data_IF_997280036036
#
_entry.id   IF_997280036036
#
_cell.length_a   1.000
_cell.length_b   1.000
_cell.length_c   1.000
_cell.angle_alpha   90.00
_cell.angle_beta   90.00
_cell.angle_gamma   90.00
#
_symmetry.space_group_name_H-M   'P 1'
#
loop_
_entity.id
_entity.type
_entity.pdbx_description
1 polymer ?
#
# COMPACT_ATOMS: atom_id res chain seq x y z
N UNK A 1 -43.74 -0.46 -63.37
CA UNK A 1 -43.61 0.60 -62.41
C UNK A 1 -43.71 -0.34 -61.48
N UNK A 2 -42.36 -0.39 -60.70
CA UNK A 2 -42.61 -0.81 -59.08
C UNK A 2 -41.81 0.75 -58.04
N UNK A 3 -42.65 0.60 -56.92
CA UNK A 3 -42.59 1.62 -55.95
C UNK A 3 -41.90 0.70 -54.72
N UNK A 4 -40.73 1.52 -54.64
CA UNK A 4 -40.08 1.39 -53.62
C UNK A 4 -40.27 2.18 -52.17
N UNK A 5 -40.94 1.26 -51.32
CA UNK A 5 -40.72 1.79 -49.82
C UNK A 5 -39.82 1.49 -48.95
N UNK A 6 -39.24 3.30 -48.65
CA UNK A 6 -38.24 3.09 -47.87
C UNK A 6 -38.88 2.77 -46.42
N UNK A 7 -37.96 1.93 -46.03
CA UNK A 7 -38.57 1.78 -44.22
C UNK A 7 -37.03 2.62 -43.39
N UNK A 8 -37.52 3.64 -42.66
CA UNK A 8 -36.95 3.96 -41.98
C UNK A 8 -36.56 3.47 -40.56
N UNK A 9 -35.74 2.84 -39.94
CA UNK A 9 -35.30 2.14 -38.50
C UNK A 9 -35.47 3.41 -38.26
N UNK A 10 -36.10 4.04 -36.92
CA UNK A 10 -35.74 4.31 -36.30
C UNK A 10 -35.16 3.50 -35.42
N UNK A 11 -33.94 3.54 -34.87
CA UNK A 11 -33.24 3.14 -33.62
C UNK A 11 -33.60 3.83 -32.00
N UNK A 12 -34.73 3.79 -31.19
CA UNK A 12 -34.64 3.68 -30.07
C UNK A 12 -33.58 3.75 -29.64
N UNK A 13 -32.41 4.53 -29.33
CA UNK A 13 -31.09 3.99 -27.97
C UNK A 13 -31.93 4.06 -26.88
N UNK A 14 -31.97 2.84 -26.34
CA UNK A 14 -32.16 2.28 -24.76
C UNK A 14 -31.13 2.89 -24.14
N UNK A 15 -30.68 4.10 -23.61
CA UNK A 15 -30.11 4.33 -22.23
C UNK A 15 -30.43 3.96 -20.97
N UNK A 16 -29.60 2.10 -20.80
CA UNK A 16 -29.99 1.66 -19.86
C UNK A 16 -29.67 2.47 -18.69
N UNK A 17 -29.78 3.55 -18.08
CA UNK A 17 -29.22 3.86 -16.67
C UNK A 17 -29.10 2.60 -16.13
N UNK A 18 -27.36 2.61 -15.56
CA UNK A 18 -26.95 1.76 -14.20
C UNK A 18 -27.43 2.59 -13.01
N UNK A 19 -29.01 1.88 -13.09
CA UNK A 19 -29.24 2.57 -11.19
C UNK A 19 -28.01 1.77 -10.06
N UNK A 20 -26.60 2.80 -9.99
CA UNK A 20 -26.02 2.36 -9.25
C UNK A 20 -26.97 1.59 -7.72
N UNK A 21 -27.02 0.74 -7.67
CA UNK A 21 -28.22 0.13 -6.43
C UNK A 21 -26.91 0.10 -5.40
N UNK A 22 -27.18 1.91 -4.97
CA UNK A 22 -26.64 1.57 -3.02
C UNK A 22 -27.12 0.51 -1.96
N UNK A 23 -26.21 -0.60 -2.27
CA UNK A 23 -26.04 -1.83 -1.11
C UNK A 23 -26.14 -0.66 -0.09
N UNK A 24 -27.01 -0.71 0.88
CA UNK A 24 -27.57 -0.43 2.21
C UNK A 24 -26.58 -1.34 3.34
N UNK A 25 -25.16 -1.70 3.33
CA UNK A 25 -24.33 -2.29 3.64
C UNK A 25 -23.68 -1.07 4.37
N UNK A 26 -22.86 -1.68 5.81
CA UNK A 26 -21.84 -0.89 6.50
C UNK A 26 -20.74 -0.20 5.24
N UNK A 27 -20.74 1.54 5.98
CA UNK A 27 -19.79 1.86 4.84
C UNK A 27 -18.13 2.06 5.44
N UNK A 28 -17.02 1.38 4.57
CA UNK A 28 -15.66 1.61 4.68
C UNK A 28 -15.44 2.68 5.20
N UNK A 29 -14.91 2.97 6.52
CA UNK A 29 -14.60 4.44 6.66
C UNK A 29 -12.68 4.36 6.56
N UNK A 30 -12.28 3.52 6.59
CA UNK A 30 -10.69 3.27 6.60
C UNK A 30 -10.39 2.35 6.13
N UNK A 31 -8.81 1.87 5.34
CA UNK A 31 -8.30 0.97 4.97
C UNK A 31 -6.54 1.03 5.96
N UNK A 32 -6.50 0.67 6.99
CA UNK A 32 -5.36 0.80 7.41
C UNK A 32 -4.22 -0.56 7.17
N UNK A 33 -3.16 -0.68 6.59
CA UNK A 33 -1.99 -1.99 6.74
C UNK A 33 -1.33 -2.50 7.86
N UNK A 34 -1.94 -3.69 8.55
CA UNK A 34 -1.16 -4.23 9.59
C UNK A 34 -0.39 -5.62 8.90
N UNK A 35 0.83 -5.29 9.11
CA UNK A 35 1.94 -5.52 8.71
C UNK A 35 2.24 -6.53 10.35
N UNK A 36 3.36 -7.84 9.85
CA UNK A 36 3.88 -8.98 11.06
C UNK A 36 5.23 -8.78 11.00
N UNK A 37 5.92 -8.48 12.20
CA UNK A 37 7.71 -8.76 12.71
C UNK A 37 7.57 -9.61 13.85
N UNK A 38 8.45 -10.35 13.68
CA UNK A 38 9.19 -11.48 14.81
C UNK A 38 8.89 -10.28 15.96
N UNK A 39 10.12 -9.24 15.41
CA UNK A 39 10.34 -7.86 16.72
C UNK A 39 9.89 -7.01 16.13
N UNK A 40 9.50 -5.67 16.34
CA UNK A 40 9.14 -4.37 16.21
C UNK A 40 10.25 -3.21 16.26
N UNK A 41 11.09 -3.39 17.15
CA UNK A 41 12.40 -2.60 17.35
C UNK A 41 12.64 -2.29 16.06
N UNK A 42 13.86 -3.37 15.07
CA UNK A 42 14.61 -2.90 14.39
C UNK A 42 13.48 -2.66 12.89
N UNK A 43 12.39 -2.91 12.82
CA UNK A 43 11.68 -2.18 12.28
C UNK A 43 11.44 -0.50 12.16
N UNK A 44 10.81 -0.24 13.65
CA UNK A 44 10.93 1.37 13.90
C UNK A 44 12.03 2.01 13.36
N UNK A 45 13.35 1.59 13.73
CA UNK A 45 15.13 2.53 12.73
C UNK A 45 14.63 2.50 11.33
N UNK A 46 13.72 1.50 10.48
CA UNK A 46 13.88 1.53 9.11
C UNK A 46 12.81 2.70 9.15
N UNK A 47 11.68 2.94 9.54
CA UNK A 47 10.25 3.26 9.36
C UNK A 47 10.26 4.45 10.19
N UNK A 48 10.79 4.86 11.12
CA UNK A 48 10.66 6.37 11.70
C UNK A 48 12.07 6.71 11.64
N UNK A 49 13.07 6.29 11.52
CA UNK A 49 15.19 7.47 11.84
C UNK A 49 14.95 7.39 10.28
N UNK A 50 14.90 6.22 9.57
CA UNK A 50 15.17 6.58 7.70
C UNK A 50 14.00 7.02 7.07
N UNK A 51 12.68 6.25 7.14
CA UNK A 51 12.02 7.00 6.39
C UNK A 51 10.85 8.19 6.56
N UNK A 52 11.06 8.75 8.31
CA UNK A 52 10.94 10.02 9.24
C UNK A 52 9.17 9.56 9.20
N UNK A 53 8.87 8.29 9.19
CA UNK A 53 7.36 8.27 10.09
C UNK A 53 7.41 8.70 11.74
N UNK A 54 6.10 8.80 12.17
CA UNK A 54 5.68 9.37 13.33
C UNK A 54 5.23 7.83 14.37
N UNK A 55 5.97 7.47 15.35
CA UNK A 55 5.09 6.38 15.97
C UNK A 55 3.89 7.28 17.12
N UNK A 56 2.82 6.99 16.82
CA UNK A 56 1.61 7.49 17.19
C UNK A 56 0.95 6.68 18.83
N UNK A 57 0.92 5.43 18.48
CA UNK A 57 1.19 4.35 19.35
C UNK A 57 1.37 3.54 19.85
N UNK A 58 1.98 3.30 20.52
CA UNK A 58 2.60 1.81 21.53
C UNK A 58 1.94 1.17 22.45
N UNK A 59 1.96 -0.21 22.54
CA UNK A 59 1.69 -1.23 23.36
C UNK A 59 2.87 -2.17 23.37
N UNK A 60 3.13 -2.36 25.02
CA UNK A 60 4.62 -3.38 24.91
C UNK A 60 3.83 -4.56 25.07
N UNK A 61 4.78 -5.60 25.04
CA UNK A 61 4.67 -7.36 25.33
C UNK A 61 5.89 -7.74 26.25
N UNK A 62 5.85 -7.96 27.22
CA UNK A 62 6.45 -7.71 28.42
C UNK A 62 7.69 -6.68 28.69
N UNK A 63 9.27 -6.46 27.88
CA UNK A 63 10.42 -5.98 27.60
C UNK A 63 10.55 -5.41 26.11
N UNK A 64 9.74 -5.94 25.90
CA UNK A 64 9.44 -5.27 23.81
C UNK A 64 8.40 -4.69 23.76
N UNK A 65 8.34 -4.44 22.19
CA UNK A 65 6.74 -4.00 21.43
C UNK A 65 5.88 -4.90 21.35
N UNK A 66 5.03 -5.31 21.53
CA UNK A 66 3.83 -5.72 20.86
C UNK A 66 3.04 -5.66 19.58
N UNK A 67 3.17 -4.08 19.55
CA UNK A 67 2.05 -3.75 18.67
C UNK A 67 2.33 -1.90 18.58
N UNK A 68 2.37 -1.04 17.50
CA UNK A 68 2.76 -0.18 17.47
C UNK A 68 1.74 0.71 16.10
N UNK A 69 1.25 1.86 16.14
CA UNK A 69 0.96 2.34 14.93
C UNK A 69 2.01 4.05 14.67
N UNK A 70 2.29 3.85 13.17
CA UNK A 70 2.83 4.46 12.36
C UNK A 70 2.21 5.43 11.67
N UNK A 71 2.45 6.75 11.06
CA UNK A 71 1.78 7.51 10.34
C UNK A 71 2.78 8.62 9.69
N UNK A 72 2.67 8.93 8.26
CA UNK A 72 3.19 9.96 7.60
C UNK A 72 2.42 10.65 6.76
N UNK A 73 2.05 11.98 6.19
CA UNK A 73 1.65 12.39 5.18
C UNK A 73 0.33 12.01 4.84
N UNK A 74 -0.83 11.71 5.97
CA UNK A 74 -2.14 11.38 5.52
C UNK A 74 -1.85 9.37 5.50
N UNK A 75 -0.89 8.91 5.45
CA UNK A 75 -0.81 7.47 5.60
C UNK A 75 -0.90 6.84 7.09
N UNK A 76 -1.49 5.76 7.35
CA UNK A 76 -1.14 4.90 8.49
C UNK A 76 -0.66 3.69 8.45
N UNK A 77 0.40 3.00 9.55
CA UNK A 77 0.89 1.76 9.43
C UNK A 77 0.77 1.01 10.29
N UNK A 78 0.32 0.05 10.41
CA UNK A 78 0.31 -0.76 12.45
C UNK A 78 1.61 -1.91 11.78
N UNK A 79 1.98 -2.09 12.86
CA UNK A 79 3.18 -3.24 13.21
C UNK A 79 2.69 -3.96 14.39
N UNK A 80 2.97 -5.40 14.10
CA UNK A 80 2.33 -6.23 15.34
C UNK A 80 3.55 -7.69 15.47
N UNK A 81 4.05 -7.80 16.58
CA UNK A 81 4.86 -8.65 17.02
C UNK A 81 4.31 -10.02 16.92
N UNK A 82 5.20 -11.22 16.63
CA UNK A 82 4.19 -12.45 16.66
C UNK A 82 4.04 -13.11 17.77
N UNK A 83 4.90 -12.36 18.82
CA UNK A 83 4.20 -12.36 20.37
C UNK A 83 3.08 -11.74 20.66
N UNK A 84 3.14 -10.39 20.27
CA UNK A 84 2.01 -9.29 20.59
C UNK A 84 0.43 -10.29 19.90
N UNK A 85 0.40 -11.02 18.54
CA UNK A 85 -0.39 -11.86 17.89
C UNK A 85 -0.84 -12.74 18.64
N UNK A 86 -0.11 -13.67 19.15
CA UNK A 86 -1.02 -14.85 20.32
C UNK A 86 -1.31 -14.40 21.42
N UNK A 87 -0.83 -12.97 22.21
CA UNK A 87 -1.44 -12.55 23.46
C UNK A 87 -2.78 -12.22 22.93
N UNK A 88 -2.77 -11.47 22.18
CA UNK A 88 -4.21 -10.53 21.45
C UNK A 88 -5.09 -11.64 20.32
N UNK A 89 -4.76 -11.43 19.43
CA UNK A 89 -5.53 -12.41 18.80
C UNK A 89 -4.93 -14.12 18.33
N UNK A 90 -5.17 -15.56 19.50
CA UNK A 90 -4.45 -16.06 19.54
C UNK A 90 -4.65 -17.20 17.88
N UNK A 91 -5.74 -16.78 17.60
CA UNK A 91 -6.58 -17.75 16.12
C UNK A 91 -5.91 -17.17 14.53
N UNK A 92 -4.73 -15.74 14.65
CA UNK A 92 -3.77 -14.98 13.93
C UNK A 92 -3.02 -15.57 13.65
N UNK A 93 -2.61 -15.87 14.84
CA UNK A 93 -0.99 -16.63 15.13
C UNK A 93 -0.41 -17.22 13.77
N UNK A 94 -0.92 -18.44 13.35
CA UNK A 94 -0.93 -18.81 12.51
C UNK A 94 -0.47 -17.94 10.63
N UNK A 95 -1.20 -17.06 10.79
CA UNK A 95 -0.73 -15.82 9.62
C UNK A 95 -0.52 -15.06 10.37
N UNK A 96 0.20 -14.59 11.14
CA UNK A 96 1.26 -13.59 11.68
C UNK A 96 2.09 -13.70 11.60
N UNK A 97 2.81 -13.69 10.35
CA UNK A 97 4.00 -13.96 9.09
C UNK A 97 4.39 -12.99 8.81
N UNK A 98 6.10 -12.29 8.35
CA UNK A 98 6.53 -11.63 7.58
C UNK A 98 6.10 -11.93 6.41
N UNK A 99 4.82 -11.43 5.10
CA UNK A 99 4.74 -11.74 4.00
C UNK A 99 4.25 -10.62 3.05
N UNK A 100 3.73 -9.73 3.98
CA UNK A 100 3.29 -8.39 3.41
C UNK A 100 4.31 -7.47 2.21
N UNK A 101 3.60 -7.07 1.03
CA UNK A 101 4.30 -6.49 -0.10
C UNK A 101 2.94 -4.91 0.19
N UNK A 102 3.96 -3.85 0.40
CA UNK A 102 3.70 -2.40 0.55
C UNK A 102 3.88 -2.19 -0.74
N UNK A 103 3.10 -1.13 -1.55
CA UNK A 103 3.56 -0.84 -2.62
C UNK A 103 3.05 1.06 -1.88
N UNK A 104 4.78 1.70 -1.78
CA UNK A 104 4.06 3.40 -1.30
C UNK A 104 4.98 4.44 -2.64
N UNK A 105 3.63 5.25 -3.04
CA UNK A 105 4.28 6.12 -3.90
C UNK A 105 4.81 7.14 -3.28
N UNK A 106 6.14 7.77 -3.68
CA UNK A 106 6.51 8.61 -3.01
C UNK A 106 6.72 10.10 -4.21
N UNK A 107 6.99 11.29 -3.21
CA UNK A 107 7.24 12.54 -4.33
C UNK A 107 8.76 12.79 -4.65
N UNK A 108 10.03 12.19 -3.78
CA UNK A 108 11.50 12.42 -3.90
C UNK A 108 11.88 11.41 -4.62
N UNK A 109 11.97 10.63 -5.09
CA UNK A 109 12.38 8.77 -5.43
C UNK A 109 14.40 9.35 -4.87
N UNK A 110 14.93 10.25 -5.71
CA UNK A 110 16.36 10.05 -5.33
C UNK A 110 16.40 10.50 -3.97
N UNK A 111 15.89 11.34 -3.15
CA UNK A 111 16.11 11.16 -1.82
C UNK A 111 15.61 10.27 -1.10
N UNK A 112 14.96 9.39 -1.25
CA UNK A 112 14.22 7.86 -0.52
C UNK A 112 15.05 6.97 -0.83
N UNK A 113 15.77 6.85 -2.33
CA UNK A 113 17.12 5.61 -2.13
C UNK A 113 18.21 6.31 -1.72
N UNK A 114 18.69 7.86 -1.07
CA UNK A 114 19.22 7.97 -0.59
C UNK A 114 19.50 7.91 0.98
N UNK A 115 18.09 7.30 1.75
CA UNK A 115 17.62 7.30 3.05
C UNK A 115 17.14 5.94 3.45
N UNK A 116 17.28 4.68 1.95
CA UNK A 116 17.28 3.88 1.81
C UNK A 116 18.30 3.03 2.74
N UNK A 117 19.83 3.22 2.46
CA UNK A 117 20.75 3.64 2.87
C UNK A 117 21.37 2.00 2.55
N UNK A 118 21.64 0.98 3.54
CA UNK A 118 22.33 -0.37 3.12
C UNK A 118 20.85 -1.71 3.23
N UNK A 119 19.77 -0.55 3.33
CA UNK A 119 18.61 -1.77 3.40
C UNK A 119 18.39 -2.82 2.36
N UNK A 120 18.15 -4.00 2.34
CA UNK A 120 18.60 -5.03 1.31
C UNK A 120 17.48 -4.72 0.08
N UNK A 121 18.13 -4.75 -0.87
CA UNK A 121 17.18 -4.49 -1.97
C UNK A 121 16.56 -5.57 -2.70
N UNK A 122 15.78 -5.79 -2.94
CA UNK A 122 14.82 -7.25 -3.57
C UNK A 122 14.76 -6.90 -5.05
N UNK A 123 14.25 -5.46 -5.17
CA UNK A 123 14.10 -5.39 -7.01
C UNK A 123 14.70 -4.13 -7.29
N UNK A 124 15.82 -4.09 -7.87
CA UNK A 124 16.62 -3.20 -8.29
C UNK A 124 15.63 -1.75 -9.13
N UNK A 125 16.65 -1.01 -9.13
CA UNK A 125 15.69 0.24 -9.60
C UNK A 125 15.76 0.29 -11.09
N UNK A 126 14.22 0.05 -11.49
CA UNK A 126 13.79 -0.38 -12.77
C UNK A 126 12.78 1.40 -12.96
N UNK A 127 12.65 1.16 -14.53
CA UNK A 127 11.63 1.97 -14.67
C UNK A 127 10.15 0.72 -15.78
N UNK A 128 8.86 0.98 -14.80
CA UNK A 128 8.15 -0.26 -15.40
C UNK A 128 7.34 0.35 -16.56
N UNK A 129 6.96 -0.16 -17.67
CA UNK A 129 6.20 0.30 -19.17
C UNK A 129 5.23 1.35 -18.85
N UNK A 130 4.45 1.69 -17.69
CA UNK A 130 3.40 2.35 -17.21
C UNK A 130 4.00 3.66 -16.61
N UNK A 131 5.29 4.09 -16.93
CA UNK A 131 5.85 5.47 -16.16
C UNK A 131 6.48 5.54 -15.16
N UNK A 132 6.67 4.56 -13.90
CA UNK A 132 6.36 4.52 -12.85
C UNK A 132 8.25 4.12 -12.86
N UNK A 133 9.38 4.94 -11.97
CA UNK A 133 10.68 4.39 -11.37
C UNK A 133 9.99 3.76 -9.92
N UNK A 134 10.64 2.44 -9.65
CA UNK A 134 10.31 1.40 -9.06
C UNK A 134 11.71 0.72 -7.83
N UNK A 135 11.88 0.66 -6.78
CA UNK A 135 12.77 -0.34 -6.20
C UNK A 135 12.40 -0.76 -5.01
N UNK A 136 12.51 -2.22 -4.91
CA UNK A 136 11.98 -3.02 -3.88
C UNK A 136 12.89 -3.51 -2.56
N UNK A 137 12.74 -3.07 -1.13
CA UNK A 137 13.59 -3.62 0.03
C UNK A 137 12.70 -4.53 0.40
N UNK A 138 13.63 -5.07 1.19
CA UNK A 138 13.08 -6.05 2.54
C UNK A 138 13.27 -4.79 3.99
N UNK A 139 12.45 -4.83 4.41
CA UNK A 139 12.26 -3.98 5.82
C UNK A 139 12.80 -4.98 6.83
N UNK A 140 13.11 -4.53 7.80
CA UNK A 140 13.84 -5.09 8.53
C UNK A 140 13.01 -6.36 9.74
N UNK A 141 11.82 -6.08 9.53
CA UNK A 141 10.72 -7.18 10.02
C UNK A 141 10.03 -8.35 9.11
N UNK A 142 11.04 -8.43 7.97
CA UNK A 142 10.85 -9.11 7.02
C UNK A 142 9.63 -9.05 5.68
N UNK A 143 9.12 -7.81 6.06
CA UNK A 143 8.30 -7.75 4.67
C UNK A 143 8.88 -6.74 3.41
N UNK A 144 8.20 -6.51 2.79
CA UNK A 144 8.78 -6.14 0.98
C UNK A 144 8.49 -5.12 1.02
N UNK A 145 8.63 -3.72 0.97
CA UNK A 145 8.03 -2.36 0.50
C UNK A 145 8.76 -2.11 -1.21
N UNK A 146 7.69 -2.05 -1.99
CA UNK A 146 7.97 -1.59 -3.37
C UNK A 146 7.72 0.29 -2.73
N UNK A 147 8.46 0.85 -2.97
CA UNK A 147 8.87 2.20 -3.46
C UNK A 147 8.88 2.34 -4.75
N UNK A 148 7.64 3.62 -4.97
CA UNK A 148 7.28 4.07 -7.00
C UNK A 148 7.76 5.62 -6.98
N UNK A 149 7.62 5.98 -7.79
CA UNK A 149 7.36 7.53 -7.96
C UNK A 149 7.31 7.41 -9.76
N UNK A 150 6.05 8.30 -9.84
CA UNK A 150 6.08 9.11 -11.36
C UNK A 150 7.36 9.33 -12.25
N UNK A 151 8.12 9.29 -13.25
CA UNK A 151 8.88 9.77 -14.41
C UNK A 151 8.50 10.80 -14.54
N UNK A 152 9.42 12.16 -13.91
CA UNK A 152 9.23 13.09 -14.47
C UNK A 152 9.52 13.31 -16.31
N UNK A 153 8.38 13.07 -16.70
CA UNK A 153 8.35 13.68 -18.40
C UNK A 153 9.03 14.81 -18.46
N UNK A 154 10.92 14.97 -19.52
CA UNK A 154 10.99 15.98 -19.75
C UNK A 154 10.25 16.61 -20.53
N UNK A 155 10.02 18.27 -20.20
CA UNK A 155 9.31 18.85 -20.61
C UNK A 155 10.23 19.44 -21.74
N UNK A 156 10.19 18.79 -23.51
CA UNK A 156 10.54 19.04 -24.56
C UNK A 156 10.18 20.83 -24.81
N UNK A 157 11.24 21.41 -24.74
CA UNK A 157 10.91 22.66 -25.25
C UNK A 157 12.12 22.72 -26.45
#
# INVERSE_FOLDING_TARGET
MRTLLAVALLVAGLQAGQATQSTKGSSTTKITALIYAPEIEPSLKFWVDQLGFTKVVEVPEGNKLGFVILVKDGAELMIQSTAGVKKDISAMVEYARPAACLYIEVGDFDDLVKRLGTAPVVVPIRTTFYGMKEIGVREPGGNIVLFAAKVQQSATH
#
